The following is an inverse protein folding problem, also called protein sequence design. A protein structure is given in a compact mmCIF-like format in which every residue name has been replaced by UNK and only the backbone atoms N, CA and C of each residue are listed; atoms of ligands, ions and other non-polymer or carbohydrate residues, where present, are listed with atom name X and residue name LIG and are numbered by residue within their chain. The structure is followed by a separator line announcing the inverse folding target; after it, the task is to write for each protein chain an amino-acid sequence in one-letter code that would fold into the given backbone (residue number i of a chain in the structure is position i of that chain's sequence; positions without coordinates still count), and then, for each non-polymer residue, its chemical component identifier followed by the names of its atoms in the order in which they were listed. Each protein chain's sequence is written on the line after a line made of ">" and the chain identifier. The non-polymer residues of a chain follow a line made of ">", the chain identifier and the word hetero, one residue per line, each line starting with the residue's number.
data_IF_138820271898
#
_entry.id   IF_138820271898
#
_cell.length_a   1.000
_cell.length_b   1.000
_cell.length_c   1.000
_cell.angle_alpha   90.00
_cell.angle_beta   90.00
_cell.angle_gamma   90.00
#
_symmetry.space_group_name_H-M   'P 1'
#
loop_
_entity.id
_entity.type
_entity.pdbx_description
1 polymer ?
#
# COMPACT_ATOMS: atom_id res chain seq x y z
N UNK A 1 9.34 2.13 1.42
CA UNK A 1 8.43 0.71 1.78
C UNK A 1 8.45 -0.61 1.18
N UNK A 2 8.96 -1.28 2.05
CA UNK A 2 9.11 -2.67 1.76
C UNK A 2 8.27 -3.65 1.49
N UNK A 3 8.34 -4.65 0.15
CA UNK A 3 7.33 -5.81 0.37
C UNK A 3 7.47 -6.60 1.69
N UNK A 4 6.28 -6.71 2.14
CA UNK A 4 6.54 -7.88 3.55
C UNK A 4 6.78 -9.09 3.35
N UNK A 5 6.57 -9.59 2.38
CA UNK A 5 6.76 -10.85 1.40
C UNK A 5 8.09 -11.61 1.53
N UNK A 6 8.97 -10.13 0.34
CA UNK A 6 10.15 -10.80 -0.17
C UNK A 6 10.50 -9.65 0.17
N UNK A 7 11.05 -8.62 1.03
CA UNK A 7 11.62 -7.22 1.68
C UNK A 7 12.28 -6.63 0.36
N UNK A 8 11.49 -6.50 -0.93
CA UNK A 8 11.61 -6.08 -2.27
C UNK A 8 11.06 -4.38 -1.88
N UNK A 9 12.24 -3.30 -2.24
CA UNK A 9 11.73 -1.64 -2.02
C UNK A 9 10.55 -1.42 -2.73
N UNK A 10 11.15 -1.85 -4.36
CA UNK A 10 9.98 -1.38 -5.36
C UNK A 10 8.55 -1.96 -5.70
N UNK A 11 7.87 -0.75 -4.97
CA UNK A 11 6.43 -1.53 -4.91
C UNK A 11 5.56 -0.37 -6.51
N UNK A 12 4.35 -1.11 -6.66
CA UNK A 12 3.46 0.01 -7.68
C UNK A 12 2.02 0.10 -6.60
N UNK A 13 1.81 1.40 -6.70
CA UNK A 13 0.34 1.11 -5.86
C UNK A 13 -0.38 1.30 -7.45
N UNK A 14 -1.36 0.36 -6.60
CA UNK A 14 -2.63 0.04 -7.92
C UNK A 14 -4.07 0.60 -7.21
N UNK A 15 -4.23 0.89 -6.57
CA UNK A 15 -5.56 1.58 -5.83
C UNK A 15 -5.31 2.25 -4.36
N UNK A 16 -6.06 3.73 -4.45
CA UNK A 16 -6.43 4.33 -3.37
C UNK A 16 -7.51 5.31 -3.18
N UNK A 17 -7.60 4.60 -1.61
CA UNK A 17 -9.16 5.25 -1.31
C UNK A 17 -9.14 6.12 0.21
N UNK A 18 -9.66 7.39 -0.04
CA UNK A 18 -10.15 7.59 1.10
C UNK A 18 -10.61 7.28 1.98
N UNK A 19 -10.81 6.93 3.09
CA UNK A 19 -11.90 6.42 4.40
C UNK A 19 -11.99 7.87 4.72
N UNK A 20 -13.46 7.99 4.36
CA UNK A 20 -14.13 9.25 4.75
C UNK A 20 -14.18 9.00 6.02
N UNK A 21 -14.29 8.50 6.79
CA UNK A 21 -14.48 8.32 8.14
C UNK A 21 -13.78 8.45 9.50
N UNK A 22 -12.68 7.63 8.82
CA UNK A 22 -11.31 7.62 9.68
C UNK A 22 -9.72 8.45 9.34
N UNK A 23 -9.89 9.81 8.40
CA UNK A 23 -9.08 10.58 8.08
C UNK A 23 -7.66 9.71 7.81
N UNK A 24 -8.02 8.66 6.86
CA UNK A 24 -6.99 7.62 6.49
C UNK A 24 -7.14 7.56 5.13
N UNK A 25 -6.00 7.66 4.44
CA UNK A 25 -5.91 6.98 2.83
C UNK A 25 -5.78 5.51 3.26
N UNK A 26 -6.49 4.51 2.44
CA UNK A 26 -5.68 3.47 2.19
C UNK A 26 -5.75 3.03 0.82
N UNK A 27 -4.19 2.70 0.48
CA UNK A 27 -3.66 2.31 -0.49
C UNK A 27 -3.13 0.99 -0.59
N UNK A 28 -3.66 0.60 -1.70
CA UNK A 28 -2.93 -1.06 -2.18
C UNK A 28 -1.67 -0.78 -2.93
N UNK A 29 -0.70 -1.82 -2.80
CA UNK A 29 0.53 -1.65 -3.44
C UNK A 29 0.61 -3.34 -3.76
N UNK A 30 1.36 -3.45 -4.70
CA UNK A 30 1.27 -4.35 -5.59
C UNK A 30 3.05 -4.53 -5.39
N UNK A 31 3.67 -5.71 -5.11
CA UNK A 31 5.32 -5.78 -5.60
C UNK A 31 5.66 -6.03 -6.82
N UNK A 32 6.57 -5.33 -7.47
CA UNK A 32 7.04 -5.59 -8.48
C UNK A 32 7.87 -7.14 -8.47
N UNK A 33 8.69 -7.45 -7.55
CA UNK A 33 9.23 -8.55 -8.09
C UNK A 33 8.62 -10.10 -7.44
N UNK A 34 7.99 -9.51 -6.63
CA UNK A 34 6.60 -10.76 -6.08
C UNK A 34 5.83 -11.01 -6.64
N UNK A 35 5.00 -10.18 -7.36
CA UNK A 35 3.70 -9.57 -7.62
C UNK A 35 2.54 -10.21 -6.41
N UNK A 36 2.68 -9.82 -5.17
CA UNK A 36 1.98 -9.96 -4.00
C UNK A 36 1.41 -8.55 -4.27
N UNK A 37 0.32 -8.23 -3.46
CA UNK A 37 -0.44 -7.40 -2.97
C UNK A 37 -0.73 -7.06 -1.72
N UNK A 38 -0.80 -6.42 -1.47
CA UNK A 38 -0.90 -5.23 0.23
C UNK A 38 -1.27 -4.32 0.67
N UNK A 39 -2.19 -3.80 1.31
CA UNK A 39 -2.72 -2.86 1.76
C UNK A 39 -1.78 -1.93 2.85
N UNK A 40 -1.63 -0.66 2.77
CA UNK A 40 -0.97 0.11 3.60
C UNK A 40 -1.92 1.13 4.23
N UNK A 41 -2.41 1.62 4.99
CA UNK A 41 -2.78 2.72 6.05
C UNK A 41 -2.00 3.83 6.17
N UNK A 42 -2.61 5.26 5.53
CA UNK A 42 -1.51 6.73 5.91
C UNK A 42 -2.52 7.47 6.33
N UNK A 43 -2.24 7.56 7.89
CA UNK A 43 -3.34 8.57 8.79
C UNK A 43 -3.09 9.98 7.78
N UNK A 44 -3.97 10.82 7.56
CA UNK A 44 -4.01 12.00 7.19
C UNK A 44 -4.01 13.48 8.43
N UNK A 45 -3.49 13.27 9.25
CA UNK A 45 -3.20 14.84 10.56
C UNK A 45 -3.44 15.94 10.07
#
# INVERSE_FOLDING_TARGET
>A
MQCPYCGHEELKVTDSRNALDANAIRRRRECLKCSRRFTTFEVVE
#
